data_IF_711669213772
#
_entry.id   IF_711669213772
#
_cell.length_a   1.000
_cell.length_b   1.000
_cell.length_c   1.000
_cell.angle_alpha   90.00
_cell.angle_beta   90.00
_cell.angle_gamma   90.00
#
_symmetry.space_group_name_H-M   'P 1'
#
loop_
_entity.id
_entity.type
_entity.pdbx_description
1 polymer ?
#
# COMPACT_ATOMS: atom_id res chain seq x y z
N UNK A 1 -3.66 6.17 -7.34
CA UNK A 1 -2.34 6.23 -7.85
C UNK A 1 -0.97 4.89 -7.40
N UNK A 2 -0.48 4.83 -8.29
CA UNK A 2 0.31 4.16 -8.50
C UNK A 2 1.77 4.11 -7.84
N UNK A 3 1.92 4.77 -6.64
CA UNK A 3 3.13 5.15 -6.26
C UNK A 3 3.99 4.31 -6.67
N UNK A 4 4.04 2.75 -6.16
CA UNK A 4 5.10 1.80 -6.60
C UNK A 4 5.63 1.67 -7.22
N UNK A 5 5.22 2.19 -8.44
CA UNK A 5 6.02 2.73 -10.05
C UNK A 5 6.98 3.95 -9.58
N UNK A 6 6.51 5.10 -8.79
CA UNK A 6 7.84 5.69 -8.93
C UNK A 6 8.62 5.24 -8.11
N UNK A 7 8.49 4.80 -7.30
CA UNK A 7 9.18 3.66 -5.87
C UNK A 7 10.65 3.09 -7.02
N UNK A 8 10.17 2.42 -7.97
CA UNK A 8 10.82 1.31 -8.75
C UNK A 8 11.39 2.48 -10.04
N UNK A 9 11.22 2.93 -10.56
CA UNK A 9 11.88 3.98 -11.41
C UNK A 9 12.89 4.86 -10.77
N UNK A 10 12.37 5.76 -9.96
CA UNK A 10 13.37 5.65 -8.85
C UNK A 10 14.46 5.44 -7.96
N UNK A 11 14.34 4.52 -8.18
CA UNK A 11 15.82 3.30 -7.29
C UNK A 11 15.05 3.13 -5.86
N UNK A 12 14.21 4.06 -5.32
CA UNK A 12 13.90 3.72 -4.10
C UNK A 12 14.00 2.68 -3.17
N UNK A 13 14.39 2.13 -2.21
CA UNK A 13 14.62 0.99 -1.25
C UNK A 13 13.14 0.66 -0.91
N UNK A 14 12.43 1.74 -0.27
CA UNK A 14 11.19 1.32 0.13
C UNK A 14 10.56 2.73 -0.19
N UNK A 15 8.81 2.61 -0.31
CA UNK A 15 7.93 3.92 -0.39
C UNK A 15 7.42 3.75 1.47
N UNK A 16 7.39 4.92 1.93
CA UNK A 16 6.94 5.27 3.08
C UNK A 16 5.53 5.43 2.98
N UNK A 17 4.75 5.19 3.57
CA UNK A 17 3.12 5.71 3.72
C UNK A 17 2.40 5.70 4.76
N UNK A 18 1.74 6.52 4.67
CA UNK A 18 1.00 7.39 5.88
C UNK A 18 -0.39 6.76 6.42
N UNK A 19 -0.11 5.44 6.36
CA UNK A 19 -1.22 4.78 7.37
C UNK A 19 -0.64 4.64 8.76
N UNK A 20 -1.93 5.12 9.68
CA UNK A 20 -1.67 4.95 10.60
C UNK A 20 -2.52 3.33 11.27
N UNK A 21 -2.48 3.51 12.72
CA UNK A 21 -2.42 1.94 13.60
C UNK A 21 -4.31 1.86 12.72
N UNK A 22 -5.15 2.88 13.47
CA UNK A 22 -6.92 3.01 12.50
C UNK A 22 -7.07 2.25 11.41
N UNK A 23 -6.24 2.78 10.63
CA UNK A 23 -6.69 2.26 9.34
C UNK A 23 -5.81 1.04 9.05
N UNK A 24 -4.75 0.77 9.52
CA UNK A 24 -4.33 -1.09 9.19
C UNK A 24 -5.07 -1.53 10.13
N UNK A 25 -5.48 -1.52 11.82
CA UNK A 25 -6.32 -2.12 12.04
C UNK A 25 -7.68 -2.67 11.37
N UNK A 26 -7.99 -1.65 10.95
CA UNK A 26 -9.83 -1.32 10.14
C UNK A 26 -9.57 -2.43 8.81
N UNK A 27 -8.46 -2.47 8.18
CA UNK A 27 -7.97 -3.28 6.98
C UNK A 27 -7.68 -4.82 7.28
N UNK A 28 -6.82 -4.89 8.53
CA UNK A 28 -6.83 -6.38 8.99
C UNK A 28 -8.27 -7.24 9.50
N UNK A 29 -9.12 -5.99 10.06
CA UNK A 29 -9.88 -6.88 10.75
C UNK A 29 -11.07 -6.99 9.31
N UNK A 30 -11.14 -6.14 8.61
CA UNK A 30 -11.85 -6.15 7.19
C UNK A 30 -11.68 -7.68 6.66
N UNK A 31 -10.69 -7.54 6.40
CA UNK A 31 -10.11 -8.69 5.45
C UNK A 31 -10.26 -10.27 6.48
N UNK A 32 -10.46 -10.11 7.52
CA UNK A 32 -10.89 -11.04 8.50
C UNK A 32 -11.94 -11.40 8.49
N UNK A 33 -12.66 -10.59 8.67
CA UNK A 33 -14.51 -10.84 8.26
C UNK A 33 -14.85 -11.43 6.79
N UNK A 34 -14.42 -10.96 5.82
CA UNK A 34 -14.65 -11.51 4.92
C UNK A 34 -13.34 -12.21 4.45
N UNK A 35 -12.96 -13.29 4.87
CA UNK A 35 -12.61 -14.44 5.14
C UNK A 35 -11.22 -14.56 3.94
N UNK A 36 -10.46 -13.26 3.46
CA UNK A 36 -9.73 -12.81 3.10
C UNK A 36 -8.52 -12.92 3.88
N UNK A 37 -8.13 -14.09 4.40
CA UNK A 37 -6.58 -14.04 5.18
C UNK A 37 -5.53 -13.87 4.36
N UNK A 38 -5.37 -14.35 3.22
CA UNK A 38 -3.65 -14.15 2.55
C UNK A 38 -3.54 -12.45 2.72
N UNK A 39 -4.39 -11.61 2.58
CA UNK A 39 -4.22 -10.06 2.31
C UNK A 39 -3.88 -9.72 3.86
N UNK A 40 -4.19 -10.41 5.02
CA UNK A 40 -3.60 -9.95 6.13
C UNK A 40 -2.14 -9.83 6.21
N UNK A 41 -1.51 -10.73 5.71
CA UNK A 41 0.21 -10.85 5.86
C UNK A 41 0.75 -9.76 4.92
N UNK A 42 0.47 -9.17 4.13
CA UNK A 42 0.38 -7.63 3.57
C UNK A 42 0.19 -6.26 4.43
N UNK A 43 -0.71 -6.39 5.69
CA UNK A 43 -0.77 -5.29 6.36
C UNK A 43 0.25 -5.42 7.64
N UNK A 44 1.28 -5.62 7.84
CA UNK A 44 2.66 -5.58 8.71
C UNK A 44 3.35 -4.31 8.42
N UNK A 45 4.04 -3.99 9.49
CA UNK A 45 5.26 -2.60 9.59
C UNK A 45 5.79 -2.50 8.04
N UNK A 46 6.71 -3.51 7.75
CA UNK A 46 6.78 -3.91 6.31
C UNK A 46 6.52 -4.60 5.27
N UNK A 47 6.77 -4.43 3.99
CA UNK A 47 6.64 -5.48 2.73
C UNK A 47 7.54 -5.42 2.33
N UNK A 48 8.43 -6.47 1.79
CA UNK A 48 9.49 -6.51 1.32
C UNK A 48 9.31 -6.37 -0.41
N UNK A 49 10.36 -5.85 -0.99
CA UNK A 49 10.36 -5.56 -2.13
C UNK A 49 10.18 -6.71 -3.02
N UNK A 50 10.04 -7.01 -4.61
CA UNK A 50 9.83 -8.11 -5.03
C UNK A 50 10.92 -7.61 -6.43
N UNK A 51 11.94 -8.28 -6.23
CA UNK A 51 12.86 -7.80 -7.50
C UNK A 51 12.88 -6.63 -8.25
N UNK A 52 12.92 -6.04 -9.24
CA UNK A 52 12.64 -4.98 -9.90
C UNK A 52 11.17 -4.50 -10.19
N UNK A 53 9.82 -5.48 -9.58
CA UNK A 53 8.60 -5.19 -10.39
C UNK A 53 7.71 -4.76 -9.12
N UNK A 54 8.36 -4.85 -8.51
CA UNK A 54 7.63 -4.29 -6.69
C UNK A 54 8.85 -3.36 -5.82
N UNK A 55 8.72 -2.03 -5.62
CA UNK A 55 9.42 -1.48 -4.28
C UNK A 55 8.84 -1.89 -3.09
N UNK A 56 9.32 -2.28 -1.84
CA UNK A 56 9.59 -2.31 -0.35
C UNK A 56 8.00 -1.34 -0.12
N UNK A 57 7.70 -1.57 0.87
CA UNK A 57 6.70 -0.56 1.83
C UNK A 57 6.92 -0.68 2.92
N UNK A 58 7.01 0.87 3.65
CA UNK A 58 7.44 0.95 5.20
C UNK A 58 5.83 2.06 5.50
N UNK A 59 5.52 0.89 6.80
CA UNK A 59 4.34 1.98 7.08
C UNK A 59 4.81 2.79 8.57
N UNK A 60 5.87 3.80 8.47
CA UNK A 60 6.28 4.56 9.91
C UNK A 60 5.23 5.04 11.26
N UNK A 61 3.90 4.87 11.30
CA UNK A 61 3.01 5.70 11.90
C UNK A 61 2.32 4.06 12.14
N UNK A 62 2.75 2.59 11.91
CA UNK A 62 1.80 1.82 12.59
C UNK A 62 1.44 1.49 13.69
N UNK A 63 2.40 1.88 14.38
CA UNK A 63 2.03 1.64 16.08
C UNK A 63 1.24 3.78 16.19
N UNK A 64 1.12 4.50 15.43
CA UNK A 64 0.16 5.50 16.10
C UNK A 64 -0.80 5.65 15.94
N UNK A 65 -1.53 6.30 16.39
CA UNK A 65 -3.24 6.14 16.16
C UNK A 65 -3.55 7.18 15.51
N UNK A 66 -4.99 7.56 14.93
CA UNK A 66 -5.38 8.65 13.79
C UNK A 66 -5.60 9.85 14.82
N UNK A 67 -6.46 9.88 16.00
CA UNK A 67 -5.78 10.91 16.87
C UNK A 67 -4.59 11.68 17.37
N UNK A 68 -3.54 10.56 17.49
CA UNK A 68 -2.49 10.96 17.97
C UNK A 68 -1.71 11.60 16.56
N UNK A 69 -1.57 11.26 15.37
CA UNK A 69 -0.98 12.02 13.83
C UNK A 69 -2.30 13.01 13.82
N UNK A 70 -3.12 13.23 14.02
CA UNK A 70 -4.36 14.57 13.72
C UNK A 70 -3.72 15.44 15.29
N UNK A 71 -3.35 15.19 16.41
CA UNK A 71 -2.73 16.21 17.25
C UNK A 71 -1.69 16.39 17.19
N UNK A 72 -0.31 16.15 16.40
CA UNK A 72 0.39 16.13 16.34
C UNK A 72 0.65 16.97 14.91
N UNK A 73 -0.17 16.93 13.85
CA UNK A 73 -0.20 18.17 13.07
C UNK A 73 -0.67 19.11 13.33
N UNK A 74 -1.82 18.94 13.97
CA UNK A 74 -2.33 20.57 14.90
C UNK A 74 -0.97 21.18 15.39
N UNK A 75 -0.66 20.68 16.01
CA UNK A 75 0.16 21.30 17.17
C UNK A 75 1.81 21.98 16.68
N UNK A 76 2.04 21.17 15.68
CA UNK A 76 2.97 21.03 14.50
C UNK A 76 2.52 22.46 13.48
N UNK A 77 1.62 22.54 13.67
CA UNK A 77 1.01 23.85 12.16
C UNK A 77 1.34 22.93 11.31
N UNK A 78 1.05 21.72 10.86
CA UNK A 78 1.54 21.17 9.18
C UNK A 78 0.54 21.92 8.63
N UNK A 79 0.80 22.37 6.89
CA UNK A 79 -0.37 22.49 5.95
C UNK A 79 -1.00 21.17 5.72
N UNK A 80 -2.43 20.70 6.26
CA UNK A 80 -2.71 19.11 5.11
C UNK A 80 -4.28 19.96 5.09
N UNK A 81 -4.96 18.54 3.83
CA UNK A 81 -6.14 19.06 2.96
C UNK A 81 -7.03 18.21 4.31
N UNK A 82 -7.95 19.11 4.69
CA UNK A 82 -9.18 19.37 5.59
C UNK A 82 -10.30 18.47 5.15
N UNK A 83 -10.37 18.87 3.83
CA UNK A 83 -11.66 18.13 2.75
C UNK A 83 -11.23 16.57 2.24
N UNK A 84 -12.31 15.73 2.77
CA UNK A 84 -12.62 14.66 1.96
C UNK A 84 -12.71 14.28 0.44
N UNK A 85 -12.56 13.63 -0.22
CA UNK A 85 -12.76 12.99 -1.68
C UNK A 85 -14.12 13.21 -1.33
N UNK A 86 -14.88 14.15 -2.35
CA UNK A 86 -16.28 13.96 -2.96
C UNK A 86 -17.01 13.20 -2.92
N UNK A 87 -16.10 11.59 -3.94
CA UNK A 87 -16.62 10.63 -4.29
C UNK A 87 -16.34 9.31 -3.37
N UNK A 88 -15.81 10.03 -1.88
CA UNK A 88 -15.87 8.24 -1.11
C UNK A 88 -17.41 8.40 -0.61
N UNK A 89 -17.11 7.01 -0.42
CA UNK A 89 -19.09 6.42 -0.02
C UNK A 89 -19.18 7.06 1.33
N UNK A 90 -20.30 7.72 1.06
CA UNK A 90 -20.39 7.79 3.02
C UNK A 90 -20.66 6.77 3.50
N UNK A 91 -20.86 5.96 3.55
CA UNK A 91 -20.44 4.38 4.30
C UNK A 91 -19.78 3.28 3.59
N UNK A 92 -18.93 3.15 4.34
CA UNK A 92 -17.56 2.00 3.67
C UNK A 92 -17.28 1.43 4.98
N UNK A 93 -16.82 -0.29 4.81
CA UNK A 93 -16.95 -0.71 5.56
C UNK A 93 -16.22 -0.31 6.54
N UNK A 94 -14.62 0.15 6.50
CA UNK A 94 -13.79 0.18 7.23
C UNK A 94 -13.44 1.48 8.47
N UNK A 95 -14.67 2.71 7.96
CA UNK A 95 -15.51 3.19 8.90
C UNK A 95 -16.17 2.83 9.76
N UNK A 96 -17.33 1.93 9.00
CA UNK A 96 -17.91 1.42 10.70
C UNK A 96 -16.84 0.14 11.30
N UNK A 97 -15.80 -0.13 10.86
CA UNK A 97 -14.62 -0.96 12.10
C UNK A 97 -14.11 -0.15 12.44
N UNK A 98 -13.53 0.88 12.55
CA UNK A 98 -12.49 1.89 13.01
C UNK A 98 -13.83 2.70 14.15
N UNK A 99 -15.16 2.61 14.11
CA UNK A 99 -16.05 3.20 14.87
C UNK A 99 -16.04 2.24 15.92
N UNK A 100 -16.02 0.80 15.45
CA UNK A 100 -16.26 -0.56 16.72
C UNK A 100 -15.32 -0.53 17.32
N UNK A 101 -14.00 -0.33 16.84
CA UNK A 101 -12.18 -0.20 17.62
C UNK A 101 -12.54 0.94 18.18
N UNK A 102 -12.55 2.20 17.89
CA UNK A 102 -12.64 3.21 19.01
C UNK A 102 -13.61 3.09 20.41
N UNK A 103 -15.12 2.25 19.81
CA UNK A 103 -15.93 2.08 21.47
C UNK A 103 -15.26 1.18 21.94
N UNK A 104 -14.36 -0.08 21.33
CA UNK A 104 -13.93 -1.19 22.15
C UNK A 104 -12.43 -1.01 22.79
N UNK A 105 -11.86 0.05 22.33
CA UNK A 105 -10.84 0.59 22.94
C UNK A 105 -11.23 1.47 24.37
N UNK A 106 -12.18 1.97 24.17
CA UNK A 106 -12.94 2.64 25.64
C UNK A 106 -13.15 1.80 26.76
N UNK A 107 -13.71 0.48 26.63
CA UNK A 107 -13.66 -0.34 27.55
C UNK A 107 -12.59 -1.22 27.79
N UNK A 108 -11.26 -1.37 26.49
CA UNK A 108 -10.06 -2.11 26.64
C UNK A 108 -9.19 -1.10 26.64
N UNK A 109 -8.84 -0.15 27.37
CA UNK A 109 -6.96 0.80 26.82
C UNK A 109 -5.77 -0.27 26.27
N UNK A 110 -5.51 0.15 24.67
CA UNK A 110 -4.37 -0.56 24.28
C UNK A 110 -5.01 -1.46 23.14
N UNK A 111 -5.86 -1.75 23.39
CA UNK A 111 -6.36 -2.94 22.50
C UNK A 111 -5.94 -2.70 20.87
N UNK A 112 -6.18 -1.59 20.26
CA UNK A 112 -5.90 -1.43 19.09
C UNK A 112 -4.14 -1.58 18.85
N UNK A 113 -3.25 -1.17 19.56
CA UNK A 113 -2.07 -1.45 19.70
C UNK A 113 -1.60 -2.86 20.26
N UNK A 114 -2.08 -3.53 21.05
CA UNK A 114 -1.96 -4.87 21.06
C UNK A 114 -2.19 -5.89 20.18
N UNK A 115 -3.85 -5.43 19.49
CA UNK A 115 -3.68 -6.19 18.58
C UNK A 115 -3.01 -6.15 17.03
N UNK A 116 -2.64 -4.90 17.08
CA UNK A 116 -1.59 -4.74 15.55
C UNK A 116 -0.24 -5.33 15.92
N UNK A 117 0.24 -5.29 17.20
CA UNK A 117 1.44 -5.77 17.46
C UNK A 117 1.65 -7.26 17.88
N UNK A 118 0.41 -7.86 18.07
CA UNK A 118 -0.04 -9.36 18.01
C UNK A 118 -0.25 -9.69 16.58
N UNK A 119 -0.57 -8.93 15.34
CA UNK A 119 -0.68 -9.01 14.54
C UNK A 119 0.61 -9.37 13.21
N UNK A 120 1.55 -8.40 13.96
CA UNK A 120 2.78 -8.25 13.32
C UNK A 120 3.95 -9.48 14.01
N UNK A 121 3.35 -9.66 15.10
CA UNK A 121 4.34 -11.14 15.35
C UNK A 121 3.66 -12.27 14.70
N UNK A 122 2.34 -12.28 14.17
CA UNK A 122 2.09 -13.68 13.88
C UNK A 122 1.67 -13.78 11.97
N UNK A 123 2.66 -12.42 11.46
CA UNK A 123 2.39 -12.53 9.91
C UNK A 123 2.57 -14.02 9.18
N UNK A 124 3.07 -14.72 9.47
CA UNK A 124 3.46 -16.02 9.04
C UNK A 124 2.74 -16.97 9.45
N UNK A 125 1.68 -17.01 10.28
CA UNK A 125 0.42 -17.73 10.64
C UNK A 125 -0.11 -17.93 9.51
N UNK A 126 -0.26 -16.32 8.78
CA UNK A 126 -1.69 -16.26 7.80
C UNK A 126 -1.20 -16.77 6.42
N UNK A 127 -1.87 -16.96 5.14
CA UNK A 127 -1.87 -17.59 4.05
C UNK A 127 -1.03 -16.85 3.22
N UNK A 128 0.08 -17.54 2.58
CA UNK A 128 0.19 -16.73 1.27
C UNK A 128 -0.77 -16.59 0.18
N UNK A 129 -0.50 -15.81 -0.65
CA UNK A 129 -1.71 -15.51 -1.49
C UNK A 129 -1.43 -16.75 -2.56
N UNK A 130 -2.20 -17.46 -2.93
CA UNK A 130 -1.74 -18.71 -4.07
C UNK A 130 -1.40 -18.97 -5.47
N UNK A 131 -1.94 -17.28 -6.14
CA UNK A 131 -1.10 -17.35 -6.90
C UNK A 131 0.13 -16.57 -7.37
N UNK A 132 1.01 -16.88 -8.17
CA UNK A 132 2.56 -16.26 -8.05
C UNK A 132 2.51 -14.81 -8.68
N UNK A 133 2.97 -13.67 -7.59
CA UNK A 133 3.46 -12.59 -8.00
C UNK A 133 4.25 -12.76 -9.71
N UNK A 134 3.77 -11.85 -10.87
CA UNK A 134 4.52 -12.04 -11.97
C UNK A 134 4.49 -10.84 -12.47
N UNK A 135 5.69 -10.61 -13.34
CA UNK A 135 5.53 -9.15 -14.07
C UNK A 135 4.12 -9.04 -15.26
N UNK A 136 3.73 -8.14 -14.66
CA UNK A 136 2.57 -7.93 -16.02
C UNK A 136 3.10 -7.27 -17.77
N UNK A 137 2.34 -8.46 -18.22
CA UNK A 137 3.23 -8.40 -19.87
C UNK A 137 3.19 -7.18 -20.61
N UNK A 138 2.33 -6.17 -20.60
CA UNK A 138 2.23 -5.01 -21.35
C UNK A 138 2.81 -3.91 -20.20
N UNK A 139 3.43 -4.55 -18.75
CA UNK A 139 4.41 -2.81 -18.78
C UNK A 139 5.33 -3.25 -17.30
N UNK A 140 5.58 -4.39 -17.03
CA UNK A 140 6.85 -5.73 -16.84
C UNK A 140 6.65 -4.79 -15.20
N UNK A 141 5.38 -4.72 -14.59
CA UNK A 141 5.55 -4.24 -13.02
C UNK A 141 4.99 -5.32 -12.23
N UNK A 142 4.65 -5.62 -10.99
CA UNK A 142 3.83 -6.50 -10.44
C UNK A 142 2.60 -6.69 -10.67
N UNK A 143 2.08 -7.88 -10.49
CA UNK A 143 0.76 -8.47 -10.76
C UNK A 143 0.27 -9.32 -10.41
N UNK A 144 -0.82 -10.29 -10.04
CA UNK A 144 -1.67 -11.51 -9.61
C UNK A 144 -1.62 -12.23 -11.16
N UNK A 145 -2.02 -11.59 -11.88
CA UNK A 145 -2.64 -11.80 -13.17
C UNK A 145 -1.64 -11.60 -14.35
N UNK A 146 -1.72 -12.57 -15.74
CA UNK A 146 -0.97 -11.67 -17.10
C UNK A 146 -1.14 -10.17 -17.43
N UNK A 147 -1.93 -9.87 -17.18
CA UNK A 147 -2.14 -8.14 -17.70
C UNK A 147 -2.74 -7.65 -16.03
N UNK A 148 -1.55 -6.41 -15.42
CA UNK A 148 -2.18 -5.80 -14.10
C UNK A 148 -3.70 -5.08 -14.20
N UNK A 149 -4.05 -4.80 -13.20
CA UNK A 149 -5.54 -4.73 -12.75
C UNK A 149 -5.69 -2.80 -13.53
N UNK A 150 -4.42 -2.32 -13.54
CA UNK A 150 -4.33 -0.87 -13.86
C UNK A 150 -4.24 -0.85 -15.79
N UNK A 151 -3.65 -1.89 -16.44
CA UNK A 151 -3.78 -1.64 -17.18
C UNK A 151 -4.81 -2.64 -17.85
N UNK A 152 -5.41 -3.53 -17.53
CA UNK A 152 -6.84 -3.80 -17.93
C UNK A 152 -7.93 -2.29 -18.21
N UNK A 153 -7.70 -2.01 -16.49
CA UNK A 153 -8.41 -0.78 -16.63
C UNK A 153 -8.83 0.46 -17.75
N UNK A 154 -7.40 1.05 -17.59
CA UNK A 154 -7.32 1.60 -19.00
C UNK A 154 -7.63 1.27 -20.35
N UNK A 155 -7.26 -0.06 -21.03
CA UNK A 155 -7.77 -0.85 -21.61
C UNK A 155 -9.21 -0.80 -22.20
N UNK A 156 -10.02 -1.23 -21.03
CA UNK A 156 -11.41 -0.89 -20.79
C UNK A 156 -11.91 0.22 -21.41
N UNK A 157 -11.16 1.34 -20.55
CA UNK A 157 -11.58 2.70 -20.36
C UNK A 157 -11.26 3.57 -21.55
N UNK A 158 -10.09 3.49 -21.98
CA UNK A 158 -9.21 4.40 -22.90
C UNK A 158 -9.10 3.55 -24.49
N UNK A 159 -9.25 2.46 -24.30
CA UNK A 159 -9.49 1.45 -25.34
C UNK A 159 -7.53 1.23 -25.30
N UNK A 160 -6.61 1.33 -24.85
CA UNK A 160 -5.48 0.67 -24.70
C UNK A 160 -4.67 0.70 -23.11
N UNK A 161 -3.70 -0.13 -22.77
CA UNK A 161 -3.45 -0.69 -21.96
C UNK A 161 -2.13 0.85 -21.26
N UNK A 162 -2.17 1.56 -20.56
CA UNK A 162 -1.41 2.45 -20.83
C UNK A 162 -0.37 2.26 -19.50
N UNK A 163 -0.26 1.65 -19.01
CA UNK A 163 1.04 1.18 -18.24
C UNK A 163 2.38 1.92 -18.50
N UNK A 164 2.58 1.03 -19.85
CA UNK A 164 3.79 1.32 -20.42
C UNK A 164 4.14 3.15 -20.35
N UNK A 165 3.45 3.71 -21.19
CA UNK A 165 3.16 5.33 -21.26
C UNK A 165 3.53 5.76 -19.84
N UNK A 166 2.28 5.54 -18.80
CA UNK A 166 3.15 6.26 -17.49
C UNK A 166 4.21 5.63 -17.26
N UNK A 167 4.71 4.57 -17.27
CA UNK A 167 6.13 4.61 -16.61
C UNK A 167 7.07 5.58 -17.58
N UNK A 168 6.89 5.25 -18.65
CA UNK A 168 7.99 6.36 -19.34
C UNK A 168 7.52 8.16 -18.89
N UNK A 169 6.49 8.08 -18.75
CA UNK A 169 6.01 9.97 -17.77
C UNK A 169 6.86 9.87 -16.91
N UNK A 170 6.62 8.74 -15.82
CA UNK A 170 7.72 8.98 -14.35
C UNK A 170 8.64 9.12 -14.19
N UNK A 171 9.39 8.01 -15.35
CA UNK A 171 10.99 8.31 -16.03
C UNK A 171 10.89 9.84 -16.15
N UNK A 172 10.81 10.37 -17.09
CA UNK A 172 10.96 11.79 -17.85
C UNK A 172 10.34 12.61 -16.75
N UNK A 173 9.61 12.25 -15.73
CA UNK A 173 9.49 12.98 -14.64
C UNK A 173 10.76 13.12 -13.39
N UNK A 174 11.72 11.90 -13.36
CA UNK A 174 12.07 11.89 -12.11
C UNK A 174 13.50 12.36 -12.85
N UNK A 175 13.65 11.98 -14.37
CA UNK A 175 14.93 12.92 -14.97
C UNK A 175 15.27 14.19 -15.10
N UNK A 176 14.02 15.14 -14.61
CA UNK A 176 13.80 16.80 -14.86
C UNK A 176 13.92 17.06 -13.37
N UNK A 177 13.70 16.04 -12.69
CA UNK A 177 13.93 16.81 -11.27
C UNK A 177 15.44 16.40 -10.62
N UNK A 178 16.13 15.50 -10.87
CA UNK A 178 17.83 15.36 -11.31
C UNK A 178 17.85 14.49 -10.41
N UNK A 179 16.84 13.44 -10.04
CA UNK A 179 16.83 12.48 -9.21
C UNK A 179 17.65 11.26 -9.75
N UNK A 180 18.12 10.25 -8.87
CA UNK A 180 19.14 9.36 -9.84
C UNK A 180 17.43 8.93 -10.40
N UNK A 181 17.62 7.82 -11.32
CA UNK A 181 16.86 6.89 -12.01
C UNK A 181 17.52 5.28 -12.48
N UNK A 182 16.57 4.28 -12.65
CA UNK A 182 17.14 2.81 -12.76
C UNK A 182 17.62 2.83 -14.18
N UNK A 183 18.81 3.38 -14.40
CA UNK A 183 19.43 3.01 -16.12
C UNK A 183 19.29 1.22 -16.47
N UNK A 184 18.46 0.93 -16.61
CA UNK A 184 18.00 -0.58 -17.23
C UNK A 184 17.47 -1.50 -15.90
N UNK A 185 16.03 -2.43 -16.50
CA UNK A 185 15.64 -3.20 -15.71
C UNK A 185 16.66 -3.92 -15.81
N UNK A 186 17.20 -4.76 -14.58
CA UNK A 186 17.83 -5.83 -14.44
C UNK A 186 17.79 -7.10 -14.85
N UNK A 187 18.31 -6.96 -16.51
CA UNK A 187 18.27 -8.70 -16.77
C UNK A 187 18.07 -9.68 -15.95
N UNK A 188 16.84 -10.88 -15.82
CA UNK A 188 17.13 -11.82 -15.17
C UNK A 188 18.26 -12.48 -15.01
N UNK A 189 18.90 -12.18 -13.30
CA UNK A 189 19.98 -12.84 -13.17
C UNK A 189 18.89 -14.32 -13.23
N UNK A 190 19.33 -15.29 -13.87
CA UNK A 190 19.06 -17.12 -13.58
C UNK A 190 20.07 -16.73 -12.42
N UNK A 191 19.15 -17.34 -11.13
CA UNK A 191 19.66 -17.99 -9.84
C UNK A 191 19.57 -19.50 -10.26
N UNK A 192 19.85 -20.68 -10.27
CA UNK A 192 20.40 -21.77 -9.63
C UNK A 192 20.18 -22.02 -8.21
#
# INVERSE_FOLDING_TARGET
>A
MRIAVVGVEACATAVALGHNADDIAAYILKNFLLQNLSAIRKHGPATDPLDSIAVGRVRPLYEVLEVETRSYVKAAKLPFVEIACPFKPRRYFEASIKKALEFLEDEVRGLRLDFLRRIAKNLDVYPSPSEPLRACSTCGLISSAEICAFCKLTAKVVGEPLGAFVRQRIREAIASLGLRWCKESPKSSQHM
#
